data_IF_760642082442
#
_entry.id   IF_760642082442
#
_cell.length_a   1.000
_cell.length_b   1.000
_cell.length_c   1.000
_cell.angle_alpha   90.00
_cell.angle_beta   90.00
_cell.angle_gamma   90.00
#
_symmetry.space_group_name_H-M   'P 1'
#
loop_
_entity.id
_entity.type
_entity.pdbx_description
1 polymer ?
2 non-polymer ?
3 water ?
#
# COMPACT_ATOMS: atom_id res chain seq x y z
N UNK A 1 -0.42 -10.29 -16.01
CA UNK A 1 0.01 -9.15 -16.83
C UNK A 1 1.04 -8.27 -16.12
N UNK A 2 1.55 -7.27 -16.82
CA UNK A 2 2.34 -6.23 -16.15
C UNK A 2 1.42 -5.04 -15.93
N UNK A 3 1.50 -4.44 -14.75
CA UNK A 3 0.69 -3.27 -14.42
C UNK A 3 1.57 -2.07 -14.01
N UNK A 4 1.46 -0.95 -14.73
CA UNK A 4 2.20 0.24 -14.35
C UNK A 4 1.40 1.05 -13.34
N UNK A 5 2.00 2.10 -12.79
CA UNK A 5 1.42 2.71 -11.60
C UNK A 5 1.00 4.17 -11.78
N UNK A 6 0.77 4.57 -13.04
CA UNK A 6 0.33 5.93 -13.29
C UNK A 6 -1.08 6.11 -12.77
N UNK A 7 -1.81 5.00 -12.66
CA UNK A 7 -3.13 4.98 -12.06
C UNK A 7 -3.18 3.97 -10.93
N UNK A 8 -4.16 4.07 -10.03
CA UNK A 8 -4.34 3.03 -9.01
C UNK A 8 -4.38 1.63 -9.64
N UNK A 9 -3.66 0.67 -9.04
CA UNK A 9 -3.68 -0.67 -9.64
C UNK A 9 -4.90 -1.43 -9.17
N UNK A 10 -6.03 -1.13 -9.78
CA UNK A 10 -7.28 -1.77 -9.39
C UNK A 10 -7.56 -3.00 -10.25
N UNK A 11 -8.08 -4.05 -9.63
CA UNK A 11 -8.38 -5.27 -10.34
C UNK A 11 -9.75 -5.77 -9.92
N UNK A 12 -10.29 -6.68 -10.72
CA UNK A 12 -11.58 -7.25 -10.37
C UNK A 12 -11.35 -8.50 -9.51
N UNK A 13 -12.11 -8.64 -8.43
CA UNK A 13 -12.02 -9.83 -7.61
C UNK A 13 -13.38 -10.48 -7.53
N UNK A 14 -13.39 -11.77 -7.24
CA UNK A 14 -14.65 -12.45 -6.94
C UNK A 14 -14.43 -13.16 -5.63
N UNK A 15 -15.34 -12.91 -4.69
CA UNK A 15 -15.25 -13.48 -3.36
C UNK A 15 -16.66 -13.60 -2.79
N UNK A 16 -16.95 -14.73 -2.15
CA UNK A 16 -18.27 -14.95 -1.54
C UNK A 16 -19.40 -14.87 -2.55
N UNK A 17 -19.10 -15.25 -3.79
CA UNK A 17 -20.06 -15.21 -4.88
C UNK A 17 -20.28 -13.82 -5.47
N UNK A 18 -19.49 -12.84 -5.03
CA UNK A 18 -19.73 -11.45 -5.41
C UNK A 18 -18.56 -10.82 -6.14
N UNK A 19 -18.87 -9.90 -7.05
CA UNK A 19 -17.80 -9.22 -7.78
C UNK A 19 -17.52 -7.85 -7.19
N UNK A 20 -16.23 -7.58 -6.96
CA UNK A 20 -15.77 -6.33 -6.38
C UNK A 20 -14.48 -5.85 -7.05
N UNK A 21 -14.16 -4.58 -6.85
CA UNK A 21 -12.88 -4.05 -7.32
C UNK A 21 -11.97 -3.85 -6.11
N UNK A 22 -10.68 -4.11 -6.27
CA UNK A 22 -9.75 -3.97 -5.16
C UNK A 22 -8.40 -3.50 -5.64
N UNK A 23 -7.67 -2.89 -4.71
CA UNK A 23 -6.41 -2.27 -5.05
C UNK A 23 -5.31 -3.24 -4.70
N UNK A 24 -4.41 -3.54 -5.64
CA UNK A 24 -3.23 -4.36 -5.37
C UNK A 24 -2.29 -3.53 -4.51
N UNK A 25 -2.05 -4.00 -3.29
CA UNK A 25 -1.43 -3.13 -2.30
C UNK A 25 -0.19 -3.73 -1.65
N UNK A 26 0.99 -3.36 -2.16
CA UNK A 26 2.24 -3.93 -1.65
C UNK A 26 2.55 -3.38 -0.26
N UNK A 27 1.82 -2.34 0.13
CA UNK A 27 2.08 -1.67 1.41
C UNK A 27 1.24 -2.28 2.50
N UNK A 28 0.46 -3.29 2.13
CA UNK A 28 -0.44 -3.96 3.06
C UNK A 28 0.02 -5.40 3.29
N UNK A 29 0.26 -5.77 4.55
CA UNK A 29 0.62 -7.15 4.84
C UNK A 29 -0.59 -8.05 4.60
N UNK A 30 -1.73 -7.58 5.09
CA UNK A 30 -2.99 -8.35 5.07
C UNK A 30 -3.97 -7.85 4.01
N UNK A 31 -5.01 -8.63 3.74
CA UNK A 31 -6.07 -8.21 2.81
C UNK A 31 -7.29 -7.74 3.60
N UNK A 32 -7.80 -6.56 3.24
CA UNK A 32 -8.89 -5.91 3.97
C UNK A 32 -9.98 -5.48 2.99
N UNK A 33 -11.17 -6.03 3.17
CA UNK A 33 -12.27 -5.71 2.28
C UNK A 33 -13.34 -4.94 3.04
N UNK A 34 -14.00 -4.01 2.35
CA UNK A 34 -15.15 -3.27 2.90
C UNK A 34 -16.22 -4.24 3.39
N UNK A 35 -17.13 -3.74 4.22
CA UNK A 35 -18.20 -4.58 4.75
C UNK A 35 -18.94 -5.30 3.62
N UNK A 36 -18.99 -6.62 3.73
CA UNK A 36 -19.65 -7.45 2.74
C UNK A 36 -20.10 -8.70 3.48
N UNK A 37 -21.00 -9.46 2.86
CA UNK A 37 -21.50 -10.69 3.47
C UNK A 37 -20.62 -11.91 3.13
N UNK A 38 -19.97 -12.49 4.14
CA UNK A 38 -19.17 -13.70 3.99
C UNK A 38 -19.73 -14.81 4.89
N UNK A 39 -19.79 -16.05 4.37
CA UNK A 39 -20.44 -17.22 4.99
C UNK A 39 -20.08 -17.56 6.44
N UNK A 40 -18.99 -18.29 6.63
CA UNK A 40 -18.76 -18.97 7.90
C UNK A 40 -18.38 -18.15 9.12
N UNK A 41 -17.52 -18.72 9.94
CA UNK A 41 -17.13 -18.10 11.21
C UNK A 41 -15.97 -17.13 11.02
N UNK A 42 -15.78 -16.26 12.00
CA UNK A 42 -14.72 -15.27 11.96
C UNK A 42 -14.21 -14.96 13.35
N UNK A 43 -13.15 -14.17 13.44
CA UNK A 43 -12.57 -13.80 14.72
C UNK A 43 -12.33 -12.31 14.75
N UNK A 44 -12.52 -11.69 15.92
CA UNK A 44 -12.22 -10.27 16.09
C UNK A 44 -10.72 -10.00 15.91
N UNK A 45 -10.39 -8.86 15.32
CA UNK A 45 -9.00 -8.48 15.12
C UNK A 45 -8.94 -6.97 14.99
N UNK A 46 -7.82 -6.39 15.40
CA UNK A 46 -7.62 -4.95 15.36
C UNK A 46 -6.47 -4.71 14.43
N UNK A 47 -6.62 -3.77 13.49
CA UNK A 47 -5.53 -3.47 12.57
C UNK A 47 -5.23 -1.97 12.49
N UNK A 48 -3.94 -1.63 12.41
CA UNK A 48 -3.53 -0.25 12.42
C UNK A 48 -3.10 0.25 11.06
N UNK A 49 -3.46 1.49 10.74
CA UNK A 49 -3.06 2.12 9.51
C UNK A 49 -2.55 3.52 9.77
N UNK A 50 -2.64 4.40 8.78
CA UNK A 50 -2.02 5.70 8.88
C UNK A 50 -2.63 6.62 9.95
N UNK A 51 -3.94 6.56 10.13
CA UNK A 51 -4.63 7.52 10.99
C UNK A 51 -5.22 6.95 12.26
N UNK A 52 -4.89 5.70 12.56
CA UNK A 52 -5.41 5.03 13.72
C UNK A 52 -5.67 3.57 13.41
N UNK A 53 -6.79 3.06 13.92
CA UNK A 53 -7.06 1.63 13.89
C UNK A 53 -8.53 1.35 13.59
N UNK A 54 -8.81 0.14 13.13
CA UNK A 54 -10.19 -0.31 12.97
C UNK A 54 -10.38 -1.74 13.46
N UNK A 55 -11.60 -2.07 13.87
CA UNK A 55 -11.98 -3.45 14.17
C UNK A 55 -12.38 -4.14 12.89
N UNK A 56 -11.88 -5.35 12.68
CA UNK A 56 -12.27 -6.13 11.52
C UNK A 56 -12.64 -7.54 11.95
N UNK A 57 -13.27 -8.28 11.05
CA UNK A 57 -13.56 -9.68 11.29
C UNK A 57 -12.60 -10.49 10.44
N UNK A 58 -11.90 -11.43 11.07
CA UNK A 58 -10.94 -12.25 10.35
C UNK A 58 -11.53 -13.54 9.80
N UNK A 59 -11.54 -13.68 8.48
CA UNK A 59 -11.98 -14.92 7.86
C UNK A 59 -10.78 -15.67 7.31
N UNK A 60 -10.62 -16.91 7.77
CA UNK A 60 -9.51 -17.72 7.29
C UNK A 60 -9.94 -18.64 6.17
N UNK A 61 -8.97 -19.05 5.35
CA UNK A 61 -9.19 -20.05 4.32
C UNK A 61 -10.33 -19.67 3.37
N UNK A 62 -10.33 -18.41 2.96
CA UNK A 62 -11.35 -17.91 2.03
C UNK A 62 -10.86 -17.99 0.59
N UNK A 63 -11.70 -18.49 -0.31
CA UNK A 63 -11.36 -18.49 -1.72
C UNK A 63 -11.62 -17.11 -2.32
N UNK A 64 -10.63 -16.58 -3.03
CA UNK A 64 -10.76 -15.31 -3.72
C UNK A 64 -10.12 -15.38 -5.10
N UNK A 65 -10.79 -14.82 -6.10
CA UNK A 65 -10.23 -14.80 -7.44
C UNK A 65 -9.78 -13.39 -7.72
N UNK A 66 -8.49 -13.23 -8.01
CA UNK A 66 -7.93 -11.90 -8.17
C UNK A 66 -7.44 -11.78 -9.59
N UNK A 67 -8.14 -10.96 -10.38
CA UNK A 67 -7.82 -10.79 -11.80
C UNK A 67 -7.68 -12.15 -12.49
N UNK A 68 -8.57 -13.09 -12.18
CA UNK A 68 -8.54 -14.41 -12.79
C UNK A 68 -7.55 -15.41 -12.18
N UNK A 69 -6.93 -15.05 -11.07
CA UNK A 69 -6.04 -15.97 -10.37
C UNK A 69 -6.68 -16.37 -9.06
N UNK A 70 -6.91 -17.66 -8.86
CA UNK A 70 -7.47 -18.11 -7.59
C UNK A 70 -6.42 -18.14 -6.48
N UNK A 71 -6.84 -17.73 -5.28
CA UNK A 71 -6.01 -17.83 -4.10
C UNK A 71 -6.90 -18.20 -2.90
N UNK A 72 -6.32 -18.86 -1.91
CA UNK A 72 -7.05 -19.14 -0.69
C UNK A 72 -6.25 -18.59 0.46
N UNK A 73 -6.87 -17.74 1.29
CA UNK A 73 -6.16 -17.20 2.42
C UNK A 73 -7.05 -16.38 3.32
N UNK A 74 -6.41 -15.70 4.27
CA UNK A 74 -7.12 -14.85 5.22
C UNK A 74 -7.59 -13.53 4.63
N UNK A 75 -8.86 -13.22 4.86
CA UNK A 75 -9.42 -11.95 4.43
C UNK A 75 -9.95 -11.25 5.67
N UNK A 76 -9.59 -9.98 5.84
CA UNK A 76 -10.17 -9.19 6.91
C UNK A 76 -11.32 -8.35 6.36
N UNK A 77 -12.42 -8.28 7.11
CA UNK A 77 -13.57 -7.51 6.67
C UNK A 77 -13.90 -6.42 7.67
N UNK A 78 -14.06 -5.20 7.18
CA UNK A 78 -14.36 -4.11 8.08
C UNK A 78 -14.30 -2.76 7.39
N UNK A 79 -14.36 -1.69 8.19
CA UNK A 79 -14.52 -0.31 7.71
C UNK A 79 -13.28 0.30 7.04
N UNK A 80 -12.62 -0.44 6.16
CA UNK A 80 -11.56 0.14 5.33
C UNK A 80 -12.18 1.04 4.25
N UNK A 81 -11.51 2.16 3.91
CA UNK A 81 -12.00 3.06 2.86
C UNK A 81 -11.96 2.45 1.46
N UNK A 82 -11.10 1.44 1.27
CA UNK A 82 -10.86 0.86 -0.04
C UNK A 82 -10.61 -0.63 0.15
N UNK A 83 -11.11 -1.46 -0.77
CA UNK A 83 -10.78 -2.88 -0.77
C UNK A 83 -9.31 -2.98 -1.16
N UNK A 84 -8.53 -3.66 -0.34
CA UNK A 84 -7.09 -3.75 -0.57
C UNK A 84 -6.62 -5.20 -0.55
N UNK A 85 -5.91 -5.61 -1.60
CA UNK A 85 -5.33 -6.96 -1.63
C UNK A 85 -3.90 -6.88 -1.14
N UNK A 86 -3.61 -7.53 -0.02
CA UNK A 86 -2.29 -7.42 0.61
C UNK A 86 -1.33 -8.53 0.21
N UNK A 87 -0.11 -8.47 0.73
CA UNK A 87 0.96 -9.34 0.27
C UNK A 87 0.63 -10.81 0.51
N UNK A 88 -0.16 -11.09 1.54
CA UNK A 88 -0.58 -12.46 1.85
C UNK A 88 -1.21 -13.15 0.64
N UNK A 89 -1.96 -12.40 -0.17
CA UNK A 89 -2.59 -12.97 -1.36
C UNK A 89 -1.78 -12.65 -2.61
N UNK A 90 -1.03 -11.55 -2.59
CA UNK A 90 -0.22 -11.19 -3.75
C UNK A 90 0.85 -12.24 -4.05
N UNK A 91 1.39 -12.85 -3.00
CA UNK A 91 2.41 -13.88 -3.21
C UNK A 91 1.81 -15.11 -3.90
N UNK A 92 0.52 -15.35 -3.63
CA UNK A 92 -0.14 -16.54 -4.18
C UNK A 92 -0.37 -16.47 -5.68
N UNK A 93 -0.57 -15.26 -6.19
CA UNK A 93 -0.81 -15.09 -7.62
C UNK A 93 0.50 -14.75 -8.34
N UNK A 94 1.60 -14.78 -7.58
CA UNK A 94 2.93 -14.64 -8.15
C UNK A 94 3.29 -13.19 -8.46
N UNK A 95 2.67 -12.27 -7.73
CA UNK A 95 2.84 -10.85 -8.01
C UNK A 95 4.18 -10.29 -7.54
N UNK A 96 4.90 -9.60 -8.43
CA UNK A 96 6.17 -8.98 -8.10
C UNK A 96 6.26 -7.50 -8.44
N UNK A 97 7.12 -6.78 -7.73
CA UNK A 97 7.48 -5.43 -8.11
C UNK A 97 8.80 -5.58 -8.84
N UNK A 98 8.93 -4.91 -9.97
CA UNK A 98 10.17 -4.98 -10.71
C UNK A 98 10.20 -4.00 -11.83
N UNK A 99 10.98 -4.37 -12.85
CA UNK A 99 11.25 -3.52 -14.00
C UNK A 99 11.07 -4.29 -15.32
N UNK B 1 15.82 -3.93 -9.77
CA UNK B 1 15.64 -5.35 -9.44
C UNK B 1 14.21 -5.83 -9.65
N UNK B 2 14.02 -7.14 -9.50
CA UNK B 2 12.69 -7.69 -9.28
C UNK B 2 12.56 -7.93 -7.80
N UNK B 3 11.44 -7.51 -7.21
CA UNK B 3 11.22 -7.71 -5.79
C UNK B 3 9.95 -8.55 -5.57
N UNK B 4 10.11 -9.68 -4.89
CA UNK B 4 8.95 -10.51 -4.52
C UNK B 4 8.34 -10.01 -3.21
N UNK B 5 7.18 -10.56 -2.83
CA UNK B 5 6.43 -9.94 -1.73
C UNK B 5 6.25 -10.84 -0.50
N UNK B 6 7.09 -11.87 -0.36
CA UNK B 6 7.01 -12.74 0.81
C UNK B 6 7.41 -11.94 2.03
N UNK B 7 8.20 -10.89 1.81
CA UNK B 7 8.55 -9.94 2.85
C UNK B 7 8.09 -8.53 2.46
N UNK B 8 8.06 -7.63 3.43
CA UNK B 8 7.82 -6.21 3.11
C UNK B 8 8.85 -5.72 2.11
N UNK B 9 8.39 -5.02 1.06
CA UNK B 9 9.30 -4.50 0.04
C UNK B 9 9.96 -3.22 0.52
N UNK B 10 10.93 -3.37 1.42
CA UNK B 10 11.64 -2.22 2.00
C UNK B 10 12.86 -1.89 1.18
N UNK B 11 13.13 -0.59 0.99
CA UNK B 11 14.30 -0.18 0.23
C UNK B 11 14.99 0.96 0.95
N UNK B 12 16.24 1.20 0.58
CA UNK B 12 16.98 2.30 1.16
C UNK B 12 16.71 3.56 0.35
N UNK B 13 16.40 4.65 1.05
CA UNK B 13 16.23 5.92 0.39
C UNK B 13 17.22 6.91 0.96
N UNK B 14 17.57 7.91 0.18
CA UNK B 14 18.33 9.05 0.69
C UNK B 14 17.56 10.31 0.37
N UNK B 15 17.32 11.12 1.39
CA UNK B 15 16.52 12.34 1.22
C UNK B 15 16.99 13.35 2.27
N UNK B 16 17.12 14.60 1.85
CA UNK B 16 17.52 15.66 2.78
C UNK B 16 18.88 15.37 3.40
N UNK B 17 19.72 14.64 2.68
CA UNK B 17 21.05 14.28 3.18
C UNK B 17 21.08 13.09 4.14
N UNK B 18 19.93 12.46 4.34
CA UNK B 18 19.77 11.43 5.35
C UNK B 18 19.41 10.08 4.76
N UNK B 19 19.87 9.01 5.38
CA UNK B 19 19.51 7.68 4.89
C UNK B 19 18.37 7.11 5.71
N UNK B 20 17.37 6.55 5.03
CA UNK B 20 16.20 5.98 5.69
C UNK B 20 15.79 4.70 4.96
N UNK B 21 14.98 3.88 5.61
CA UNK B 21 14.31 2.76 4.94
C UNK B 21 12.85 3.10 4.67
N UNK B 22 12.33 2.64 3.54
CA UNK B 22 10.93 2.93 3.20
C UNK B 22 10.30 1.78 2.46
N UNK B 23 8.98 1.70 2.56
CA UNK B 23 8.24 0.59 1.99
C UNK B 23 7.74 1.00 0.62
N UNK B 24 8.05 0.23 -0.43
CA UNK B 24 7.48 0.50 -1.75
C UNK B 24 5.97 0.20 -1.68
N UNK B 25 5.15 1.21 -1.87
CA UNK B 25 3.73 1.07 -1.56
C UNK B 25 2.78 1.41 -2.70
N UNK B 26 2.31 0.39 -3.41
CA UNK B 26 1.43 0.62 -4.55
C UNK B 26 0.04 1.02 -4.08
N UNK B 27 -0.22 0.87 -2.78
CA UNK B 27 -1.51 1.24 -2.22
C UNK B 27 -1.58 2.70 -1.83
N UNK B 28 -0.50 3.42 -2.10
CA UNK B 28 -0.38 4.81 -1.67
C UNK B 28 -0.22 5.71 -2.89
N UNK B 29 -1.12 6.67 -3.04
CA UNK B 29 -1.03 7.60 -4.16
C UNK B 29 0.20 8.50 -3.93
N UNK B 30 0.33 8.98 -2.70
CA UNK B 30 1.40 9.91 -2.32
C UNK B 30 2.51 9.24 -1.52
N UNK B 31 3.62 9.96 -1.31
CA UNK B 31 4.72 9.48 -0.48
C UNK B 31 4.68 10.14 0.89
N UNK B 32 4.73 9.34 1.94
CA UNK B 32 4.61 9.85 3.30
C UNK B 32 5.78 9.37 4.14
N UNK B 33 6.56 10.31 4.66
CA UNK B 33 7.70 9.96 5.49
C UNK B 33 7.48 10.41 6.92
N UNK B 34 7.97 9.61 7.87
CA UNK B 34 7.94 9.95 9.31
C UNK B 34 8.62 11.27 9.54
N UNK B 35 8.36 11.88 10.70
CA UNK B 35 8.92 13.21 10.97
C UNK B 35 10.44 13.21 10.79
N UNK B 36 10.89 14.13 9.97
CA UNK B 36 12.30 14.25 9.66
C UNK B 36 12.54 15.72 9.38
N UNK B 37 13.80 16.11 9.39
CA UNK B 37 14.18 17.49 9.14
C UNK B 37 14.41 17.69 7.65
N UNK B 38 13.48 18.39 7.01
CA UNK B 38 13.61 18.74 5.61
C UNK B 38 13.72 20.25 5.51
N UNK B 39 14.53 20.74 4.56
CA UNK B 39 14.66 22.19 4.41
C UNK B 39 13.58 22.78 3.51
N UNK B 40 13.22 24.05 3.77
CA UNK B 40 12.43 24.82 2.84
C UNK B 40 10.95 25.03 3.13
N UNK B 41 10.27 25.63 2.16
CA UNK B 41 8.82 25.88 2.21
C UNK B 41 8.05 24.56 2.31
N UNK B 42 6.88 24.62 2.95
CA UNK B 42 5.93 23.50 2.94
C UNK B 42 4.52 24.03 3.11
N UNK B 43 3.54 23.14 2.95
CA UNK B 43 2.12 23.48 3.06
C UNK B 43 1.43 22.45 3.95
N UNK B 44 0.52 22.92 4.80
CA UNK B 44 -0.31 22.01 5.58
C UNK B 44 -1.16 21.15 4.66
N UNK B 45 -1.30 19.88 5.01
CA UNK B 45 -2.17 18.97 4.26
C UNK B 45 -2.72 17.96 5.26
N UNK B 46 -3.87 17.39 4.94
CA UNK B 46 -4.42 16.30 5.75
C UNK B 46 -4.68 15.13 4.82
N UNK B 47 -4.32 13.94 5.27
CA UNK B 47 -4.42 12.76 4.42
C UNK B 47 -5.07 11.62 5.19
N UNK B 48 -5.80 10.77 4.48
CA UNK B 48 -6.54 9.71 5.16
C UNK B 48 -6.10 8.31 4.81
N UNK B 49 -6.13 7.44 5.81
CA UNK B 49 -5.84 6.04 5.59
C UNK B 49 -6.87 5.19 6.30
N UNK B 50 -6.49 3.97 6.66
CA UNK B 50 -7.43 3.02 7.23
C UNK B 50 -8.15 3.47 8.50
N UNK B 51 -7.45 4.11 9.43
CA UNK B 51 -8.01 4.39 10.75
C UNK B 51 -8.47 5.82 11.01
N UNK B 52 -8.41 6.66 9.98
CA UNK B 52 -8.74 8.06 10.12
C UNK B 52 -7.77 8.95 9.36
N UNK B 53 -7.48 10.13 9.91
CA UNK B 53 -6.68 11.13 9.19
C UNK B 53 -5.48 11.64 9.98
N UNK B 54 -4.43 12.04 9.26
CA UNK B 54 -3.29 12.69 9.91
C UNK B 54 -2.96 14.00 9.22
N UNK B 55 -2.34 14.90 9.98
CA UNK B 55 -1.83 16.17 9.43
C UNK B 55 -0.37 15.99 9.02
N UNK B 56 -0.03 16.41 7.81
CA UNK B 56 1.34 16.32 7.34
C UNK B 56 1.78 17.65 6.72
N UNK B 57 3.08 17.80 6.49
CA UNK B 57 3.58 18.97 5.77
C UNK B 57 3.94 18.54 4.36
N UNK B 58 3.51 19.31 3.37
CA UNK B 58 3.76 18.98 1.98
C UNK B 58 4.96 19.71 1.38
N UNK B 59 5.99 18.95 1.00
CA UNK B 59 7.15 19.51 0.34
C UNK B 59 7.12 19.14 -1.13
N UNK B 60 7.22 20.14 -2.01
CA UNK B 60 7.26 19.89 -3.45
C UNK B 60 8.68 19.94 -4.01
N UNK B 61 8.87 19.27 -5.15
CA UNK B 61 10.17 19.20 -5.82
C UNK B 61 11.27 18.86 -4.80
N UNK B 62 11.08 17.74 -4.13
CA UNK B 62 12.09 17.22 -3.22
C UNK B 62 12.85 16.13 -3.92
N UNK B 63 14.19 16.18 -3.88
CA UNK B 63 15.00 15.14 -4.49
C UNK B 63 15.06 13.96 -3.54
N UNK B 64 14.77 12.78 -4.06
CA UNK B 64 14.84 11.56 -3.27
C UNK B 64 15.53 10.44 -4.06
N UNK B 65 16.38 9.67 -3.40
CA UNK B 65 17.03 8.57 -4.08
C UNK B 65 16.43 7.28 -3.55
N UNK B 66 15.83 6.49 -4.44
CA UNK B 66 15.10 5.30 -4.01
C UNK B 66 15.78 4.08 -4.61
N UNK B 67 16.42 3.30 -3.74
CA UNK B 67 17.18 2.12 -4.16
C UNK B 67 18.13 2.50 -5.30
N UNK B 68 18.78 3.66 -5.17
CA UNK B 68 19.73 4.12 -6.18
C UNK B 68 19.13 5.00 -7.27
N UNK B 69 17.81 4.95 -7.45
CA UNK B 69 17.17 5.71 -8.51
C UNK B 69 16.72 7.06 -8.02
N UNK B 70 17.20 8.12 -8.66
CA UNK B 70 16.79 9.47 -8.30
C UNK B 70 15.42 9.84 -8.87
N UNK B 71 14.62 10.53 -8.05
CA UNK B 71 13.33 11.07 -8.44
C UNK B 71 13.17 12.42 -7.77
N UNK B 72 12.35 13.29 -8.37
CA UNK B 72 12.04 14.57 -7.75
C UNK B 72 10.54 14.68 -7.69
N UNK B 73 10.00 14.95 -6.51
CA UNK B 73 8.57 15.05 -6.40
C UNK B 73 8.09 15.49 -5.04
N UNK B 74 6.79 15.40 -4.84
CA UNK B 74 6.17 15.78 -3.58
C UNK B 74 6.36 14.73 -2.50
N UNK B 75 6.78 15.17 -1.33
CA UNK B 75 6.95 14.28 -0.20
C UNK B 75 6.16 14.84 0.96
N UNK B 76 5.32 14.00 1.58
CA UNK B 76 4.55 14.42 2.74
C UNK B 76 5.28 13.97 4.00
N UNK B 77 5.33 14.83 5.01
CA UNK B 77 6.03 14.50 6.25
C UNK B 77 5.08 14.58 7.44
N UNK B 78 5.01 13.53 8.23
CA UNK B 78 4.09 13.51 9.35
C UNK B 78 4.06 12.19 10.09
N UNK B 79 3.08 12.04 10.99
CA UNK B 79 3.00 10.91 11.91
C UNK B 79 2.54 9.59 11.27
N UNK B 80 3.09 9.24 10.11
CA UNK B 80 2.90 7.90 9.55
C UNK B 80 3.70 6.89 10.37
N UNK B 81 3.13 5.70 10.61
CA UNK B 81 3.87 4.68 11.36
C UNK B 81 5.03 4.09 10.56
N UNK B 82 5.01 4.25 9.23
CA UNK B 82 6.04 3.67 8.36
C UNK B 82 6.35 4.65 7.24
N UNK B 83 7.61 4.75 6.82
CA UNK B 83 7.96 5.52 5.62
C UNK B 83 7.40 4.80 4.40
N UNK B 84 6.63 5.53 3.60
CA UNK B 84 5.87 4.97 2.48
C UNK B 84 6.26 5.65 1.17
N UNK B 85 6.76 4.89 0.19
CA UNK B 85 6.98 5.46 -1.13
C UNK B 85 5.77 5.15 -2.00
N UNK B 86 5.03 6.18 -2.40
CA UNK B 86 3.80 6.00 -3.17
C UNK B 86 3.97 6.12 -4.67
N UNK B 87 2.87 5.96 -5.41
CA UNK B 87 2.95 5.82 -6.85
C UNK B 87 3.51 7.06 -7.54
N UNK B 88 3.34 8.22 -6.91
CA UNK B 88 3.90 9.46 -7.44
C UNK B 88 5.40 9.36 -7.72
N UNK B 89 6.11 8.59 -6.90
CA UNK B 89 7.54 8.41 -7.08
C UNK B 89 7.85 7.07 -7.73
N UNK B 90 6.99 6.07 -7.51
CA UNK B 90 7.21 4.76 -8.12
C UNK B 90 7.21 4.82 -9.65
N UNK B 91 6.32 5.63 -10.22
CA UNK B 91 6.28 5.80 -11.67
C UNK B 91 7.58 6.39 -12.20
N UNK B 92 8.19 7.26 -11.39
CA UNK B 92 9.43 7.94 -11.80
C UNK B 92 10.64 7.00 -11.88
N UNK B 93 10.64 5.94 -11.08
CA UNK B 93 11.75 4.99 -11.12
C UNK B 93 11.40 3.77 -11.99
N UNK B 94 10.25 3.83 -12.66
CA UNK B 94 9.87 2.80 -13.62
C UNK B 94 9.32 1.52 -12.99
N UNK B 95 8.81 1.65 -11.77
CA UNK B 95 8.37 0.50 -11.01
C UNK B 95 7.01 -0.05 -11.47
N UNK B 96 6.94 -1.36 -11.70
CA UNK B 96 5.71 -2.02 -12.14
C UNK B 96 5.31 -3.24 -11.29
N UNK B 97 4.05 -3.64 -11.39
CA UNK B 97 3.54 -4.86 -10.73
C UNK B 97 3.46 -5.94 -11.79
N UNK B 98 3.77 -7.18 -11.43
CA UNK B 98 3.84 -8.22 -12.45
C UNK B 98 3.37 -9.55 -11.89
N UNK B 99 2.46 -10.21 -12.61
CA UNK B 99 2.02 -11.55 -12.25
C UNK B 99 1.39 -12.24 -13.46
X LIG C 1 -2.88 3.74 2.47
X LIG C 1 -3.96 4.11 1.48
X LIG C 1 -5.35 3.54 1.84
X LIG C 1 -6.11 3.16 0.58
X LIG C 1 -5.30 2.33 2.76
X LIG C 1 -1.99 -2.73 7.88
X LIG C 1 0.32 1.99 4.01
X LIG C 1 -0.67 -2.09 8.17
X LIG C 1 -0.12 -2.30 9.43
X LIG C 1 0.33 -2.61 7.16
X LIG C 1 -0.22 -3.82 6.60
X LIG C 1 -1.51 -4.05 7.28
X LIG C 1 -2.59 -4.84 6.62
X LIG C 1 -3.46 -4.15 5.74
X LIG C 1 -4.06 -2.86 6.33
X LIG C 1 -3.00 -2.00 7.01
X LIG C 1 -2.15 -1.36 6.07
X LIG C 1 -2.34 -0.14 5.40
X LIG C 1 -2.84 0.84 5.93
X LIG C 1 -1.43 -0.02 4.26
X LIG C 1 -1.18 1.43 3.78
X LIG C 1 0.71 1.81 5.47
X LIG C 1 1.54 0.74 5.82
X LIG C 1 1.91 0.57 7.16
X LIG C 1 1.43 1.46 8.12
X LIG C 1 0.62 2.53 7.77
X LIG C 1 0.24 2.70 6.43
X LIG C 1 -1.72 1.59 2.26
X LIG C 1 -0.92 0.79 1.50
X LIG C 1 -1.77 3.04 1.75
X LIG C 1 -2.32 5.07 3.34
X LIG C 1 -1.08 4.84 4.04
X LIG C 1 -3.18 5.38 4.44
X LIG C 1 -2.17 6.52 2.32
X LIG C 1 -3.32 7.27 2.12
X LIG C 1 -3.26 8.42 1.33
X LIG C 1 -2.04 8.80 0.77
X LIG C 1 -2.05 9.96 0.00
X LIG C 1 -3.03 10.92 0.31
X LIG C 1 -0.86 8.05 0.98
X LIG C 1 -0.93 6.89 1.77
#
# INVERSE_FOLDING_TARGET
>A
PQITLWQRPLVTIKIGGQLKEALLNTGADDTVLEEMSLPGRWKPKMIGGIGGFIKVRQYDQILIEICGHKAIGTVLVGPTPVNIIGRNLLTQIGCTLNF
>B
PQITLWQRPLVTIKIGGQLKEALLNTGADDTVLEEMSLPGRWKPKMIGGIGGFIKVRQYDQILIEICGHKAIGTVLVGPTPVNIIGRNLLTQIGCTLNF
>C hetero
1 52W N11 C12 C13 C14 C15 C31 C32 C1 O1 C29 O28 C27 O01 C02 C01 C24 O23 C21 O22 N20 C19 C07 C06 C05 C09 C03 C08 C17 O18 C16 S8 O9 O10 C5 C4 C3 C2 O03 C04 C7 C6
#
